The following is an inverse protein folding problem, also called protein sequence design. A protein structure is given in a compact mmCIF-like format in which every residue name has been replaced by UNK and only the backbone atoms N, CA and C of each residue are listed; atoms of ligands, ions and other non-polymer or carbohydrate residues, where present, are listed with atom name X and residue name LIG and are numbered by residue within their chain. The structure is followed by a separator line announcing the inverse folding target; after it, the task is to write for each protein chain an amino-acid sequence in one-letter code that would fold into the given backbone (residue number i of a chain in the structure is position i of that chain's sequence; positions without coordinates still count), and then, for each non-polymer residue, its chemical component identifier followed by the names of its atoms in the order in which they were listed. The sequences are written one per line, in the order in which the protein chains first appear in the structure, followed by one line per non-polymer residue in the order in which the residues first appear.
data_IF_123813258679
#
_entry.id   IF_123813258679
#
_cell.length_a   1.000
_cell.length_b   1.000
_cell.length_c   1.000
_cell.angle_alpha   90.00
_cell.angle_beta   90.00
_cell.angle_gamma   90.00
#
_symmetry.space_group_name_H-M   'P 1'
#
loop_
_entity.id
_entity.type
_entity.pdbx_description
1 polymer ?
#
# COMPACT_ATOMS: atom_id res chain seq x y z
N UNK A 1 36.51 -0.03 -29.80
CA UNK A 1 36.67 -0.31 -28.19
C UNK A 1 36.10 1.08 -27.75
N UNK A 2 34.32 1.27 -28.30
CA UNK A 2 33.58 2.86 -28.12
C UNK A 2 32.13 2.08 -28.18
N UNK A 3 31.87 1.67 -27.07
CA UNK A 3 30.66 1.22 -27.24
C UNK A 3 30.03 0.83 -25.68
N UNK A 4 30.82 1.27 -24.31
CA UNK A 4 30.27 0.28 -23.21
C UNK A 4 29.96 1.59 -21.95
N UNK A 5 29.87 3.05 -22.92
CA UNK A 5 30.09 3.98 -21.62
C UNK A 5 28.38 4.57 -21.54
N UNK A 6 27.74 4.10 -22.75
CA UNK A 6 26.46 4.92 -22.70
C UNK A 6 25.25 4.27 -22.78
N UNK A 7 24.84 2.88 -22.28
CA UNK A 7 23.94 1.83 -21.81
C UNK A 7 23.52 2.01 -20.76
N UNK A 8 24.02 2.48 -19.66
CA UNK A 8 23.94 2.54 -18.08
C UNK A 8 23.25 3.78 -17.67
N UNK A 9 23.86 4.79 -18.61
CA UNK A 9 22.90 6.24 -17.87
C UNK A 9 21.48 6.54 -18.53
N UNK A 10 21.06 5.47 -19.88
CA UNK A 10 19.70 5.71 -20.20
C UNK A 10 18.77 4.80 -19.84
N UNK A 11 19.50 4.03 -19.46
CA UNK A 11 18.58 2.28 -18.02
C UNK A 11 18.14 3.33 -16.63
N UNK A 12 18.87 4.21 -16.17
CA UNK A 12 18.60 4.49 -15.20
C UNK A 12 17.57 5.23 -14.98
N UNK A 13 17.73 6.73 -16.19
CA UNK A 13 16.20 7.55 -16.49
C UNK A 13 15.45 6.59 -16.90
N UNK A 14 15.45 5.48 -17.59
CA UNK A 14 14.26 5.04 -18.12
C UNK A 14 13.50 4.05 -17.20
N UNK A 15 14.14 3.52 -16.20
CA UNK A 15 13.76 3.09 -15.21
C UNK A 15 13.17 3.63 -13.98
N UNK A 16 13.78 5.04 -13.66
CA UNK A 16 13.34 6.06 -13.19
C UNK A 16 12.01 6.67 -13.93
N UNK A 17 12.00 6.70 -14.81
CA UNK A 17 11.07 7.01 -15.54
C UNK A 17 9.31 6.08 -15.48
N UNK A 18 9.55 4.56 -15.61
CA UNK A 18 9.16 4.00 -15.07
C UNK A 18 8.28 3.33 -13.34
N UNK A 19 9.68 3.88 -12.26
CA UNK A 19 9.46 3.79 -11.23
C UNK A 19 9.28 5.35 -10.93
N UNK A 20 7.67 5.95 -10.89
CA UNK A 20 7.18 7.12 -10.03
C UNK A 20 8.45 7.53 -9.04
N UNK A 21 8.75 8.98 -9.25
CA UNK A 21 10.06 9.44 -8.38
C UNK A 21 9.58 9.12 -6.70
N UNK A 22 9.09 8.32 -6.27
CA UNK A 22 8.70 8.21 -4.74
C UNK A 22 8.58 6.70 -4.83
N UNK A 23 9.78 6.05 -3.79
CA UNK A 23 10.35 4.87 -3.53
C UNK A 23 9.67 4.37 -2.32
N UNK A 24 9.27 5.14 -1.28
CA UNK A 24 8.94 5.00 0.05
C UNK A 24 8.22 6.39 0.70
N UNK A 25 8.12 5.65 1.89
CA UNK A 25 7.94 7.49 2.88
C UNK A 25 9.18 8.64 2.99
N UNK A 26 10.11 8.31 2.73
CA UNK A 26 11.08 9.40 2.47
C UNK A 26 11.37 10.40 1.82
N UNK A 27 10.50 9.77 0.30
CA UNK A 27 9.90 11.00 -0.74
C UNK A 27 9.14 11.27 -1.02
N UNK A 28 8.35 10.80 0.53
CA UNK A 28 6.91 12.28 0.15
C UNK A 28 6.76 13.32 0.56
N UNK A 29 8.03 14.11 1.04
CA UNK A 29 8.15 15.54 1.61
C UNK A 29 8.16 16.13 0.52
N UNK A 30 7.27 17.43 0.22
CA UNK A 30 7.27 18.56 -0.94
C UNK A 30 6.41 17.55 -2.02
N UNK A 31 5.44 16.14 -1.55
CA UNK A 31 4.80 15.92 -2.91
C UNK A 31 3.50 15.93 -2.56
N UNK A 32 2.77 15.65 -3.39
CA UNK A 32 1.12 16.07 -3.09
C UNK A 32 0.38 14.39 -2.78
N UNK A 33 0.84 14.47 -1.43
CA UNK A 33 0.18 12.92 -0.84
C UNK A 33 -1.62 13.17 -0.70
N UNK A 34 -2.34 12.05 -0.72
CA UNK A 34 -3.50 11.92 -0.56
C UNK A 34 -3.88 10.62 0.51
N UNK A 35 -4.87 10.85 0.95
CA UNK A 35 -5.44 9.27 1.82
C UNK A 35 -7.07 9.47 2.01
N UNK A 36 -7.94 8.52 2.75
CA UNK A 36 -9.47 8.65 2.86
C UNK A 36 -9.48 9.10 4.05
N UNK A 37 -10.20 10.00 4.70
CA UNK A 37 -10.38 11.36 5.30
C UNK A 37 -11.19 9.98 6.15
N UNK A 38 -10.59 10.15 7.90
CA UNK A 38 -11.21 9.53 9.12
C UNK A 38 -10.64 8.11 9.09
N UNK A 39 -9.52 7.96 8.88
CA UNK A 39 -8.59 6.62 8.78
C UNK A 39 -7.34 6.40 9.56
N UNK A 40 -7.09 5.62 10.03
CA UNK A 40 -5.67 5.55 10.75
C UNK A 40 -4.49 6.03 9.87
N UNK A 41 -4.81 5.61 8.66
CA UNK A 41 -3.41 6.69 7.65
C UNK A 41 -3.81 7.93 7.69
N UNK A 42 -4.62 8.50 7.89
CA UNK A 42 -4.83 9.72 8.06
C UNK A 42 -4.46 10.37 9.36
N UNK A 43 -4.52 9.43 10.36
CA UNK A 43 -4.23 10.06 11.67
C UNK A 43 -2.62 9.97 11.79
N UNK A 44 -1.93 8.82 11.22
CA UNK A 44 -0.73 8.80 10.50
C UNK A 44 -0.33 9.83 9.95
N UNK A 45 -0.92 10.28 8.86
CA UNK A 45 0.00 11.50 8.16
C UNK A 45 -0.02 13.09 8.93
N UNK A 46 -1.20 12.65 9.93
CA UNK A 46 -1.46 14.18 10.54
C UNK A 46 -0.23 13.67 11.78
N UNK A 47 0.08 13.11 12.11
CA UNK A 47 1.28 13.02 12.83
C UNK A 47 2.33 13.57 11.99
N UNK A 48 2.74 13.41 11.37
CA UNK A 48 4.13 14.06 10.17
C UNK A 48 3.75 15.58 9.55
N UNK A 49 4.97 16.18 10.62
CA UNK A 49 5.51 17.68 10.63
C UNK A 49 5.42 17.81 9.05
N UNK A 50 6.30 17.15 8.55
CA UNK A 50 6.61 17.79 7.04
C UNK A 50 6.02 17.15 6.21
N UNK A 51 4.65 16.24 5.85
CA UNK A 51 4.31 15.85 5.56
C UNK A 51 2.32 16.58 5.56
N UNK A 52 2.31 17.31 3.66
CA UNK A 52 0.83 18.06 3.62
C UNK A 52 0.10 16.88 2.30
N UNK A 53 -1.09 16.66 3.05
CA UNK A 53 -2.04 15.53 2.19
C UNK A 53 -3.19 15.73 2.50
N UNK A 54 -3.91 15.48 0.97
CA UNK A 54 -5.29 15.89 0.64
C UNK A 54 -6.47 14.52 1.43
N UNK A 55 -7.52 15.02 1.89
CA UNK A 55 -8.68 14.01 2.39
C UNK A 55 -9.08 13.84 1.39
N UNK A 56 -10.07 12.43 1.04
CA UNK A 56 -10.84 11.63 -0.02
C UNK A 56 -12.17 11.15 0.84
N UNK A 57 -13.18 11.09 0.29
CA UNK A 57 -13.87 10.31 0.92
C UNK A 57 -14.34 8.80 0.47
N UNK A 58 -13.60 8.82 -0.81
CA UNK A 58 -13.55 7.05 -1.43
C UNK A 58 -12.45 6.87 -1.89
N UNK A 59 -11.96 5.34 -1.94
CA UNK A 59 -10.63 5.22 -2.26
C UNK A 59 -10.98 5.03 -3.95
N UNK A 60 -12.30 4.97 -4.25
CA UNK A 60 -12.36 4.93 -5.92
C UNK A 60 -11.82 6.86 -6.75
N UNK A 61 -12.35 7.68 -5.34
CA UNK A 61 -11.99 8.93 -5.88
C UNK A 61 -10.26 9.22 -5.92
N UNK A 62 -9.35 8.38 -5.27
CA UNK A 62 -7.81 8.38 -4.79
C UNK A 62 -7.48 7.84 -5.80
N UNK A 63 -7.54 6.47 -6.15
CA UNK A 63 -7.61 5.99 -7.42
C UNK A 63 -7.25 7.00 -8.33
N UNK A 64 -8.13 7.23 -9.30
CA UNK A 64 -8.41 8.04 -10.13
C UNK A 64 -7.48 9.17 -10.01
N UNK A 65 -7.48 9.95 -8.83
CA UNK A 65 -7.01 11.39 -8.37
C UNK A 65 -5.04 10.86 -9.00
N UNK A 66 -5.12 9.91 -8.42
CA UNK A 66 -3.16 9.10 -8.42
C UNK A 66 -3.01 8.84 -9.90
N UNK A 67 -3.78 8.19 -10.80
CA UNK A 67 -3.63 7.89 -12.14
C UNK A 67 -4.26 8.91 -12.91
N UNK A 68 -4.47 9.97 -12.37
CA UNK A 68 -4.44 11.60 -13.21
C UNK A 68 -2.90 12.02 -13.12
N UNK A 69 -2.43 11.99 -12.20
CA UNK A 69 -1.43 12.66 -11.99
C UNK A 69 -0.80 14.37 -11.53
N UNK A 70 -2.23 14.77 -12.09
CA UNK A 70 -2.01 16.34 -11.99
C UNK A 70 -2.58 16.77 -10.60
N UNK A 71 -2.88 16.02 -9.58
CA UNK A 71 -3.46 16.56 -7.83
C UNK A 71 -3.09 15.67 -6.58
N UNK A 72 -2.40 14.42 -7.28
CA UNK A 72 -1.93 13.55 -6.50
C UNK A 72 -1.05 12.81 -7.32
N UNK A 73 0.20 12.76 -6.05
CA UNK A 73 1.73 12.21 -6.37
C UNK A 73 1.59 10.49 -5.63
N UNK A 74 1.03 10.43 -4.87
CA UNK A 74 1.01 9.04 -4.12
C UNK A 74 0.04 9.25 -2.86
N UNK A 75 -0.56 8.06 -2.87
CA UNK A 75 -1.70 7.35 -1.76
C UNK A 75 -0.72 6.74 -1.00
N UNK A 76 -1.35 6.94 0.29
CA UNK A 76 -1.10 6.14 1.39
C UNK A 76 -2.29 5.25 2.01
N UNK A 77 -2.17 4.22 2.36
CA UNK A 77 -3.74 3.68 3.00
C UNK A 77 -2.98 2.39 3.20
N UNK A 78 -3.85 1.63 3.85
CA UNK A 78 -4.12 0.50 4.47
C UNK A 78 -3.33 -0.87 3.39
N UNK A 79 -1.67 -1.37 3.41
CA UNK A 79 -1.45 -1.88 2.58
C UNK A 79 -1.96 -3.22 1.79
N UNK A 80 -2.92 -4.10 2.40
CA UNK A 80 -3.23 -5.39 2.02
C UNK A 80 -4.73 -4.89 1.17
N UNK A 81 -5.31 -3.50 1.53
CA UNK A 81 -6.33 -2.64 0.61
C UNK A 81 -5.26 -2.43 -1.12
N UNK A 82 -4.83 -1.72 -0.94
CA UNK A 82 -3.32 -1.14 -1.60
C UNK A 82 -3.31 -2.50 -2.53
N UNK A 83 -2.58 -3.45 -2.12
CA UNK A 83 -1.89 -4.87 -2.80
C UNK A 83 -3.31 -5.56 -3.35
N UNK A 84 -4.34 -5.28 -2.48
CA UNK A 84 -5.25 -6.43 -3.25
C UNK A 84 -5.77 -5.63 -4.61
N UNK A 85 -6.11 -3.98 -4.84
CA UNK A 85 -6.01 -3.28 -5.75
C UNK A 85 -5.58 -3.33 -7.19
N UNK A 86 -3.89 -3.21 -6.29
CA UNK A 86 -3.00 -3.72 -7.84
C UNK A 86 -2.91 -4.77 -8.36
N UNK A 87 -3.27 -5.76 -7.10
CA UNK A 87 -3.19 -7.05 -8.28
C UNK A 87 -4.50 -7.69 -9.30
N UNK A 88 -5.38 -6.81 -8.74
CA UNK A 88 -6.97 -7.80 -9.50
C UNK A 88 -7.23 -5.96 -10.48
N UNK A 89 -7.36 -4.71 -10.35
CA UNK A 89 -8.37 -4.12 -10.73
C UNK A 89 -7.07 -2.97 -11.31
N UNK A 90 -6.31 -2.57 -10.52
CA UNK A 90 -4.75 -1.86 -10.80
C UNK A 90 -3.59 -2.38 -11.69
N UNK A 91 -3.82 -3.74 -12.02
CA UNK A 91 -2.95 -4.16 -12.48
C UNK A 91 -2.05 -3.64 -13.78
N UNK A 92 -1.26 -2.93 -13.63
CA UNK A 92 -0.09 -2.49 -14.85
C UNK A 92 -0.26 -1.25 -15.18
N UNK A 93 -1.39 -0.34 -14.20
CA UNK A 93 -2.03 1.15 -13.74
C UNK A 93 -0.95 1.51 -12.98
N UNK A 94 -0.95 0.93 -12.01
CA UNK A 94 -0.77 1.10 -10.15
C UNK A 94 0.55 -0.11 -9.65
N UNK A 95 1.44 0.93 -9.16
CA UNK A 95 2.49 0.59 -7.74
C UNK A 95 2.39 0.25 -6.65
N UNK A 96 2.45 -0.56 -5.99
CA UNK A 96 2.80 -0.08 -4.42
C UNK A 96 3.97 -0.08 -4.21
N UNK A 97 4.65 0.78 -3.91
CA UNK A 97 5.96 1.31 -3.21
C UNK A 97 6.07 1.83 -1.84
N UNK A 98 7.23 1.43 -1.42
CA UNK A 98 7.77 1.24 -0.26
C UNK A 98 7.58 0.43 0.68
N UNK A 99 8.11 0.68 1.75
CA UNK A 99 7.92 -0.94 3.30
C UNK A 99 6.61 -0.26 4.09
N UNK A 100 6.16 -1.16 4.43
CA UNK A 100 4.86 -1.06 5.75
C UNK A 100 5.36 0.11 6.74
N UNK A 101 5.32 1.44 7.14
CA UNK A 101 5.67 1.83 7.71
C UNK A 101 5.36 1.76 9.50
N UNK A 102 4.10 1.69 9.25
CA UNK A 102 2.69 1.46 10.31
C UNK A 102 2.12 -0.50 10.50
N UNK A 103 2.56 -0.93 10.85
CA UNK A 103 1.93 -2.07 11.12
C UNK A 103 0.71 -1.89 12.53
N UNK A 104 -0.43 -2.44 11.47
CA UNK A 104 -1.80 -2.98 12.14
C UNK A 104 -1.84 -4.07 12.15
N UNK A 105 -2.58 -4.29 12.90
CA UNK A 105 -2.92 -6.17 13.11
C UNK A 105 -4.29 -6.28 12.98
N UNK A 106 -4.84 -6.63 12.20
CA UNK A 106 -6.33 -7.23 11.75
C UNK A 106 -6.54 -8.21 12.77
N UNK A 107 -8.29 -7.80 12.80
CA UNK A 107 -8.69 -8.85 14.17
C UNK A 107 -10.33 -9.24 13.95
N UNK A 108 -11.03 -10.75 14.32
CA UNK A 108 -11.73 -10.70 14.12
C UNK A 108 -12.89 -10.39 15.68
N UNK A 109 -13.39 -9.10 15.70
CA UNK A 109 -14.02 -8.51 16.93
C UNK A 109 -15.00 -9.59 17.45
N UNK A 110 -15.45 -10.03 18.60
CA UNK A 110 -16.41 -10.58 19.54
C UNK A 110 -16.62 -9.74 20.17
N UNK A 111 -18.07 -9.91 20.92
CA UNK A 111 -19.28 -9.51 22.05
C UNK A 111 -17.88 -10.04 23.10
N UNK A 112 -17.76 -9.32 24.53
CA UNK A 112 -17.36 -9.75 26.18
C UNK A 112 -17.59 -11.12 26.33
N UNK A 113 -16.59 -12.27 26.82
CA UNK A 113 -17.06 -13.60 27.11
C UNK A 113 -18.05 -14.42 25.92
N UNK A 114 -17.75 -14.07 24.37
CA UNK A 114 -17.75 -15.08 23.87
C UNK A 114 -17.52 -16.33 23.52
N UNK A 115 -17.91 -17.47 23.67
CA UNK A 115 -18.02 -18.81 23.87
C UNK A 115 -17.17 -19.20 22.38
N UNK A 116 -17.41 -18.56 21.14
CA UNK A 116 -16.59 -18.80 20.83
C UNK A 116 -14.81 -18.48 19.74
N UNK A 117 -14.52 -17.28 21.11
CA UNK A 117 -13.40 -16.56 21.13
C UNK A 117 -11.85 -17.61 20.58
N UNK A 118 -11.75 -19.23 21.99
CA UNK A 118 -11.16 -19.78 21.79
C UNK A 118 -10.73 -21.14 20.42
N UNK A 119 -12.38 -21.00 20.28
CA UNK A 119 -12.51 -21.84 18.96
C UNK A 119 -11.92 -21.29 17.53
N UNK A 120 -12.50 -19.71 17.36
CA UNK A 120 -11.91 -19.40 16.73
C UNK A 120 -9.97 -18.81 16.86
N UNK A 121 -9.49 -18.69 17.61
CA UNK A 121 -8.02 -18.61 17.59
C UNK A 121 -7.46 -20.18 17.13
N UNK A 122 -7.87 -21.12 18.05
CA UNK A 122 -7.41 -22.46 17.43
C UNK A 122 -7.65 -22.50 16.11
N UNK A 123 -8.68 -21.83 15.29
CA UNK A 123 -9.13 -22.41 13.85
C UNK A 123 -7.42 -21.23 13.24
N UNK A 124 -7.73 -20.06 13.86
CA UNK A 124 -6.66 -18.98 12.99
C UNK A 124 -4.83 -19.95 13.01
N UNK A 125 -4.67 -20.14 14.49
CA UNK A 125 -3.42 -21.01 14.79
C UNK A 125 -3.24 -22.27 13.54
N UNK A 126 -4.55 -22.73 13.33
CA UNK A 126 -4.57 -24.21 12.27
C UNK A 126 -3.95 -23.88 11.01
N UNK A 127 -4.63 -22.40 10.67
CA UNK A 127 -4.67 -22.47 9.36
C UNK A 127 -3.07 -21.72 9.00
N UNK A 128 -2.12 -20.91 10.02
CA UNK A 128 -1.24 -20.78 9.77
C UNK A 128 -0.05 -21.77 10.01
N UNK A 129 -0.36 -23.13 10.76
CA UNK A 129 0.62 -24.25 11.44
C UNK A 129 0.24 -24.77 9.79
N UNK A 130 -0.64 -24.67 9.16
CA UNK A 130 -0.65 -25.91 7.74
C UNK A 130 0.02 -25.08 6.64
N UNK A 131 -0.15 -24.23 7.06
CA UNK A 131 0.38 -23.11 5.02
C UNK A 131 -0.61 -22.69 4.56
N UNK A 132 -2.11 -23.56 4.77
CA UNK A 132 -3.30 -22.34 4.44
C UNK A 132 -3.33 -21.48 4.18
N UNK A 133 -2.98 -20.95 5.59
CA UNK A 133 -2.89 -19.32 4.89
C UNK A 133 -2.20 -18.67 4.00
N UNK A 134 -1.03 -18.78 3.84
CA UNK A 134 -0.09 -18.39 2.95
C UNK A 134 -0.69 -18.61 1.82
N UNK A 135 -1.74 -19.65 1.77
CA UNK A 135 -2.15 -20.49 0.21
C UNK A 135 -3.65 -19.67 -0.53
N UNK A 136 -4.40 -19.10 1.04
CA UNK A 136 -4.74 -17.60 1.21
C UNK A 136 -4.11 -16.49 0.76
N UNK A 137 -3.31 -16.25 1.49
CA UNK A 137 -2.63 -15.00 1.10
C UNK A 137 -2.16 -15.26 -0.62
N UNK A 138 -1.72 -15.95 -0.73
CA UNK A 138 -1.02 -15.96 -2.15
C UNK A 138 -2.25 -16.18 -3.46
N UNK A 139 -3.44 -16.51 -2.95
CA UNK A 139 -4.75 -16.55 -4.16
C UNK A 139 -4.95 -14.97 -4.32
N UNK A 140 -5.19 -14.10 -2.81
CA UNK A 140 -5.54 -13.36 -3.41
C UNK A 140 -4.47 -12.02 -3.04
N UNK A 141 -3.31 -11.56 -3.13
CA UNK A 141 -2.53 -10.67 -3.01
C UNK A 141 -1.53 -11.26 -4.21
N UNK A 142 -1.04 -12.41 -4.29
CA UNK A 142 -0.15 -13.00 -5.49
C UNK A 142 0.99 -13.50 -4.98
#
# INVERSE_FOLDING_TARGET
MFAYFTASIATTFTVQELQGGINGLEDLPGKRVATVAESPAAEFLDSQTNLLFRDYSTLEALYIAVEDGNEVDAVVYDAPVLQYFVTHQGQGRYQVVGDVFQSLDYGIALQPNSPYREAINAALLRLYETGQYEEIYQEWFG
#
